data_IF_912603987865
#
_entry.id   IF_912603987865
#
_cell.length_a   1.000
_cell.length_b   1.000
_cell.length_c   1.000
_cell.angle_alpha   90.00
_cell.angle_beta   90.00
_cell.angle_gamma   90.00
#
_symmetry.space_group_name_H-M   'P 1'
#
loop_
_entity.id
_entity.type
_entity.pdbx_description
1 polymer ?
#
# COMPACT_ATOMS: atom_id res chain seq x y z
N UNK A 1 -9.58 19.70 -34.32
CA UNK A 1 -9.08 19.01 -32.99
C UNK A 1 -8.01 19.08 -32.42
N UNK A 2 -7.92 19.78 -31.04
CA UNK A 2 -6.34 19.79 -30.78
C UNK A 2 -6.06 18.05 -30.47
N UNK A 3 -4.70 18.15 -31.00
CA UNK A 3 -4.40 16.56 -30.61
C UNK A 3 -4.45 16.23 -28.91
N UNK A 4 -5.33 15.59 -28.38
CA UNK A 4 -5.10 15.36 -26.54
C UNK A 4 -3.42 14.79 -26.53
N UNK A 5 -3.44 15.48 -25.27
CA UNK A 5 -1.66 15.46 -24.93
C UNK A 5 -1.09 13.69 -25.12
N UNK A 6 -0.68 13.42 -25.83
CA UNK A 6 -0.28 11.60 -25.72
C UNK A 6 0.49 11.53 -24.19
N UNK A 7 -0.31 10.76 -23.73
CA UNK A 7 0.58 10.45 -22.85
C UNK A 7 1.64 9.74 -22.89
N UNK A 8 3.10 9.52 -22.47
CA UNK A 8 4.32 8.70 -22.83
C UNK A 8 4.02 7.17 -22.80
N UNK A 9 5.01 6.37 -23.59
CA UNK A 9 4.37 5.29 -23.40
C UNK A 9 5.00 4.45 -21.75
N UNK A 10 5.91 5.06 -21.29
CA UNK A 10 6.31 4.58 -20.17
C UNK A 10 5.46 5.46 -19.10
N UNK A 11 4.63 6.14 -18.78
CA UNK A 11 3.70 6.38 -18.70
C UNK A 11 2.16 5.73 -18.09
N UNK A 12 1.96 5.11 -19.67
CA UNK A 12 1.18 4.45 -19.76
C UNK A 12 1.17 3.14 -19.50
N UNK A 13 2.34 2.42 -19.61
CA UNK A 13 3.10 0.98 -19.41
C UNK A 13 2.56 1.06 -17.23
N UNK A 14 2.92 2.06 -16.93
CA UNK A 14 2.93 2.23 -14.97
C UNK A 14 1.58 2.25 -14.49
N UNK A 15 0.76 2.72 -15.60
CA UNK A 15 -0.59 3.36 -15.05
C UNK A 15 -1.36 1.96 -15.27
N UNK A 16 -1.37 1.20 -16.25
CA UNK A 16 -1.50 -0.24 -16.44
C UNK A 16 -1.28 -1.15 -15.77
N UNK A 17 -0.15 -0.91 -14.91
CA UNK A 17 0.91 -1.86 -13.84
C UNK A 17 -0.15 -1.09 -12.52
N UNK A 18 -0.25 -0.26 -12.14
CA UNK A 18 -0.72 0.17 -11.24
C UNK A 18 -2.61 0.01 -11.31
N UNK A 19 -2.90 -0.42 -12.19
CA UNK A 19 -4.25 -0.99 -12.18
C UNK A 19 -4.35 -2.41 -12.00
N UNK A 20 -3.32 -3.44 -12.98
CA UNK A 20 -3.78 -4.54 -12.27
C UNK A 20 -3.49 -4.95 -10.74
N UNK A 21 -2.05 -3.72 -10.46
CA UNK A 21 -2.34 -3.72 -8.72
C UNK A 21 -3.22 -3.16 -8.00
N UNK A 22 -4.04 -2.41 -8.24
CA UNK A 22 -4.93 -2.22 -7.86
C UNK A 22 -6.18 -3.16 -7.76
N UNK A 23 -6.41 -3.55 -8.92
CA UNK A 23 -7.55 -4.65 -9.22
C UNK A 23 -7.43 -5.83 -8.47
N UNK A 24 -6.20 -6.39 -7.81
CA UNK A 24 -5.82 -7.38 -6.67
C UNK A 24 -5.62 -6.61 -4.86
N UNK A 25 -6.16 -5.53 -4.95
CA UNK A 25 -6.32 -5.14 -3.89
C UNK A 25 -7.50 -5.61 -2.62
N UNK A 26 -8.21 -6.41 -3.16
CA UNK A 26 -9.38 -7.45 -2.34
C UNK A 26 -8.76 -8.25 -1.71
N UNK A 27 -7.93 -8.99 -2.70
CA UNK A 27 -7.37 -10.48 -2.52
C UNK A 27 -6.41 -10.27 -1.53
N UNK A 28 -5.30 -9.58 -1.72
CA UNK A 28 -4.49 -8.95 -0.73
C UNK A 28 -4.92 -8.66 0.31
N UNK A 29 -6.02 -8.05 0.45
CA UNK A 29 -6.78 -7.23 2.14
C UNK A 29 -7.00 -8.80 2.55
N UNK A 30 -7.33 -9.82 1.84
CA UNK A 30 -7.87 -11.04 2.23
C UNK A 30 -6.97 -11.82 2.84
N UNK A 31 -5.98 -12.01 1.99
CA UNK A 31 -4.62 -12.56 2.24
C UNK A 31 -3.75 -12.04 3.62
N UNK A 32 -3.91 -10.76 3.93
CA UNK A 32 -3.23 -9.96 5.30
C UNK A 32 -4.45 -10.28 6.16
N UNK A 33 -6.27 -10.46 6.39
CA UNK A 33 -6.83 -10.66 6.93
C UNK A 33 -6.37 -12.33 8.20
N UNK A 34 -6.34 -13.31 6.69
CA UNK A 34 -5.87 -14.78 6.86
C UNK A 34 -4.31 -15.46 7.55
N UNK A 35 -3.57 -14.28 7.07
CA UNK A 35 -2.04 -14.17 8.03
C UNK A 35 -2.77 -13.63 9.28
N UNK A 36 -3.34 -12.77 9.98
CA UNK A 36 -3.67 -12.04 11.06
C UNK A 36 -4.39 -13.25 11.93
N UNK A 37 -5.28 -13.70 11.46
CA UNK A 37 -5.90 -14.75 12.08
C UNK A 37 -4.92 -16.63 12.15
N UNK A 38 -4.29 -16.71 11.07
CA UNK A 38 -3.18 -17.76 11.66
C UNK A 38 -2.09 -17.35 12.87
N UNK A 39 -1.94 -16.04 12.88
CA UNK A 39 -0.77 -15.33 13.98
C UNK A 39 -1.38 -15.64 15.44
N UNK A 40 -3.22 -15.01 15.25
CA UNK A 40 -3.20 -15.00 16.31
C UNK A 40 -3.90 -16.35 17.15
N UNK A 41 -4.02 -17.52 16.07
CA UNK A 41 -4.38 -18.60 16.63
C UNK A 41 -2.87 -19.50 17.41
N UNK A 42 -2.21 -19.39 16.73
CA UNK A 42 -0.74 -19.91 16.33
C UNK A 42 -0.28 -18.84 18.41
N UNK A 43 -0.79 -17.54 18.46
CA UNK A 43 -0.43 -17.07 20.16
C UNK A 43 -1.12 -17.32 21.00
N UNK A 44 -3.05 -18.05 20.88
CA UNK A 44 -3.57 -18.09 21.55
C UNK A 44 -3.26 -19.80 22.02
N UNK A 45 -2.28 -21.04 21.05
CA UNK A 45 -2.32 -22.04 20.71
C UNK A 45 -0.65 -22.11 21.87
N UNK A 46 -0.15 -21.22 21.85
CA UNK A 46 1.45 -20.79 22.90
C UNK A 46 2.22 -21.75 22.28
N UNK A 47 2.40 -21.35 20.83
CA UNK A 47 2.62 -22.29 19.77
C UNK A 47 4.56 -21.75 19.71
N UNK A 48 5.45 -22.38 19.10
CA UNK A 48 6.85 -22.49 19.42
C UNK A 48 7.36 -20.86 19.15
N UNK A 49 8.24 -19.94 19.82
CA UNK A 49 8.13 -18.65 19.50
C UNK A 49 9.09 -18.49 18.00
N UNK A 50 9.42 -19.61 17.33
CA UNK A 50 9.79 -19.53 16.09
C UNK A 50 8.35 -19.31 14.54
N UNK A 51 7.55 -20.54 15.09
CA UNK A 51 7.07 -20.36 14.43
C UNK A 51 5.71 -19.17 14.69
N UNK A 52 6.07 -18.73 15.35
CA UNK A 52 4.98 -17.36 15.80
C UNK A 52 5.34 -16.58 14.75
N UNK A 53 6.74 -16.04 15.15
CA UNK A 53 7.77 -15.04 14.21
C UNK A 53 7.50 -15.24 13.01
N UNK A 54 7.42 -16.52 12.82
CA UNK A 54 7.41 -16.41 10.97
C UNK A 54 5.97 -16.19 10.96
N UNK A 55 4.97 -16.64 11.37
CA UNK A 55 3.59 -15.67 11.25
C UNK A 55 3.75 -14.38 11.22
N UNK A 56 4.58 -13.45 12.53
CA UNK A 56 4.46 -12.49 12.03
C UNK A 56 5.25 -11.50 11.07
N UNK A 57 6.00 -12.44 10.51
CA UNK A 57 6.95 -11.85 9.19
C UNK A 57 5.78 -11.73 8.31
N UNK A 58 4.88 -12.90 8.02
CA UNK A 58 4.17 -13.39 6.98
C UNK A 58 3.02 -12.09 6.97
N UNK A 59 2.57 -12.08 8.42
CA UNK A 59 1.36 -10.56 8.14
C UNK A 59 1.99 -9.56 7.86
N UNK A 60 3.06 -9.09 9.00
CA UNK A 60 3.66 -7.59 8.32
C UNK A 60 3.63 -7.77 6.45
N UNK A 61 4.16 -9.32 5.85
CA UNK A 61 4.45 -8.75 4.82
C UNK A 61 3.16 -8.58 4.00
N UNK A 62 2.09 -9.24 4.16
CA UNK A 62 0.65 -9.56 3.75
C UNK A 62 -0.08 -8.13 3.55
N UNK A 63 0.46 -7.51 5.12
CA UNK A 63 -0.12 -5.59 5.20
C UNK A 63 0.39 -5.01 4.20
N UNK A 64 2.12 -5.19 3.73
CA UNK A 64 2.82 -4.58 2.97
C UNK A 64 2.33 -4.68 1.43
N UNK A 65 1.50 -5.76 1.43
CA UNK A 65 1.62 -6.10 -0.28
C UNK A 65 -0.21 -5.25 -0.55
N UNK A 66 -0.75 -5.53 0.63
CA UNK A 66 -2.46 -5.00 0.58
C UNK A 66 -2.31 -2.99 0.38
N UNK A 67 -1.06 -2.96 1.02
CA UNK A 67 -1.09 -1.27 1.52
C UNK A 67 -0.44 -0.90 -0.21
N UNK A 68 0.60 -1.50 -0.81
CA UNK A 68 1.02 -0.93 -2.31
C UNK A 68 -0.29 -1.45 -3.03
N UNK A 69 -0.97 -2.19 -2.99
CA UNK A 69 -2.50 -2.29 -3.80
C UNK A 69 -3.31 -1.23 -3.34
N UNK A 70 -3.64 -0.38 -2.25
CA UNK A 70 -4.58 0.72 -2.25
C UNK A 70 -3.69 1.99 -3.26
N UNK A 71 -2.27 2.03 -2.49
CA UNK A 71 -1.70 2.87 -3.23
C UNK A 71 -1.63 3.23 -4.56
N UNK A 72 -1.67 2.23 -5.50
CA UNK A 72 -1.88 1.90 -6.64
C UNK A 72 -3.11 2.36 -6.98
N UNK A 73 -4.44 1.80 -6.43
CA UNK A 73 -5.29 2.44 -6.39
C UNK A 73 -5.64 3.95 -6.47
N UNK A 74 -4.83 4.42 -4.92
CA UNK A 74 -5.08 5.58 -5.23
C UNK A 74 -4.40 6.34 -6.44
N UNK A 75 -3.47 5.87 -7.09
CA UNK A 75 -2.60 6.68 -8.25
C UNK A 75 -3.61 6.51 -9.21
N UNK A 76 -4.62 5.25 -9.80
CA UNK A 76 -5.36 5.20 -10.33
C UNK A 76 -6.45 6.37 -10.95
N UNK A 77 -6.49 6.39 -9.24
CA UNK A 77 -8.14 7.53 -9.39
C UNK A 77 -7.61 8.85 -9.24
N UNK A 78 -6.22 9.50 -8.74
CA UNK A 78 -5.49 10.52 -9.13
C UNK A 78 -5.52 11.06 -10.91
N UNK A 79 -5.15 9.84 -11.43
CA UNK A 79 -4.69 9.75 -13.26
C UNK A 79 -3.55 10.33 -13.28
N UNK A 80 -3.37 10.30 -14.73
CA UNK A 80 -1.66 10.42 -15.53
C UNK A 80 -0.97 11.50 -15.41
N UNK A 81 -1.81 12.45 -14.47
CA UNK A 81 -0.79 14.02 -14.49
C UNK A 81 0.26 13.55 -13.11
N UNK A 82 -0.54 12.59 -11.94
CA UNK A 82 0.71 12.25 -10.76
C UNK A 82 2.14 11.57 -11.54
N UNK A 83 1.89 11.12 -12.54
CA UNK A 83 2.97 10.52 -13.21
C UNK A 83 4.01 11.16 -13.58
N UNK A 84 5.35 11.09 -13.18
CA UNK A 84 6.27 11.86 -13.96
C UNK A 84 7.00 10.49 -14.92
N UNK A 85 7.65 10.32 -15.91
CA UNK A 85 8.20 9.88 -16.79
C UNK A 85 10.12 9.51 -16.30
N UNK A 86 10.93 8.62 -16.71
CA UNK A 86 12.19 8.95 -16.31
C UNK A 86 12.86 10.00 -17.22
N UNK A 87 13.85 10.86 -16.84
CA UNK A 87 14.71 12.10 -17.36
C UNK A 87 13.71 13.26 -17.65
N UNK A 88 12.21 13.22 -17.16
CA UNK A 88 11.93 14.69 -17.02
C UNK A 88 12.76 15.46 -15.96
N UNK A 89 12.76 16.76 -16.22
CA UNK A 89 13.24 17.62 -15.65
C UNK A 89 12.40 17.89 -14.00
N UNK A 90 13.20 19.03 -13.34
CA UNK A 90 12.54 19.29 -12.15
C UNK A 90 11.20 20.01 -12.05
N UNK A 91 11.08 20.81 -13.14
CA UNK A 91 9.57 21.17 -13.32
C UNK A 91 8.76 20.05 -13.47
N UNK A 92 8.77 19.05 -14.46
CA UNK A 92 7.71 18.19 -14.08
C UNK A 92 7.58 17.34 -13.28
N UNK A 93 8.37 16.90 -12.29
CA UNK A 93 8.75 16.72 -10.98
C UNK A 93 7.39 17.52 -10.13
N UNK A 94 7.33 18.65 -10.65
CA UNK A 94 6.74 19.63 -9.23
C UNK A 94 5.48 20.18 -9.89
N UNK A 95 5.64 19.97 -11.01
CA UNK A 95 4.06 19.70 -11.69
C UNK A 95 3.36 18.66 -11.01
N UNK A 96 4.11 17.41 -11.34
CA UNK A 96 3.08 16.03 -10.88
C UNK A 96 2.59 16.29 -9.28
N UNK A 97 3.68 16.39 -8.72
CA UNK A 97 3.31 17.22 -7.11
C UNK A 97 2.43 18.02 -6.50
N UNK A 98 2.16 18.45 -7.78
CA UNK A 98 1.10 19.74 -7.62
C UNK A 98 -0.31 19.10 -7.72
N UNK A 99 -0.51 17.95 -8.84
CA UNK A 99 -1.32 17.51 -9.59
C UNK A 99 -1.94 16.44 -8.37
N UNK A 100 -0.50 15.94 -7.44
CA UNK A 100 -0.58 14.66 -7.01
C UNK A 100 -1.76 15.57 -5.38
N UNK A 101 -1.29 16.37 -5.08
CA UNK A 101 -2.07 17.65 -3.93
C UNK A 101 -3.04 17.88 -4.36
N UNK A 102 -3.26 18.37 -5.70
CA UNK A 102 -5.24 18.59 -5.78
C UNK A 102 -5.93 17.56 -6.38
N UNK A 103 -5.35 16.44 -7.07
CA UNK A 103 -6.08 14.96 -6.59
C UNK A 103 -6.40 14.39 -5.37
N UNK A 104 -5.37 14.41 -4.24
CA UNK A 104 -6.09 13.81 -2.54
C UNK A 104 -7.09 14.74 -2.20
N UNK A 105 -7.56 16.03 -2.84
CA UNK A 105 -8.61 16.82 -2.09
C UNK A 105 -9.95 16.43 -2.87
N UNK A 106 -10.09 15.42 -3.96
CA UNK A 106 -10.92 14.90 -4.87
C UNK A 106 -11.97 13.26 -3.80
N UNK A 107 -13.19 13.57 -4.01
CA UNK A 107 -13.59 12.90 -3.50
C UNK A 107 -13.59 11.50 -3.92
N UNK A 108 -13.64 11.48 -5.10
CA UNK A 108 -12.67 9.37 -5.39
C UNK A 108 -11.59 9.38 -5.17
N UNK A 109 -10.93 10.37 -4.58
CA UNK A 109 -9.67 9.74 -3.69
C UNK A 109 -9.51 9.25 -2.27
N UNK A 110 -10.35 10.33 -1.56
CA UNK A 110 -10.48 10.24 -0.64
C UNK A 110 -10.80 8.53 0.26
N UNK A 111 -11.62 7.56 0.11
CA UNK A 111 -11.94 6.83 0.41
C UNK A 111 -10.28 5.64 0.13
N UNK A 112 -9.95 6.09 -0.66
CA UNK A 112 -8.36 5.45 -1.09
C UNK A 112 -7.04 5.89 -0.17
N UNK A 113 -6.86 7.66 0.78
CA UNK A 113 -6.57 8.24 1.30
C UNK A 113 -6.69 7.33 2.96
N UNK A 114 -7.54 7.56 3.20
CA UNK A 114 -8.48 7.00 4.34
C UNK A 114 -8.10 5.53 4.83
N UNK A 115 -8.04 4.29 3.45
CA UNK A 115 -7.51 2.87 3.52
C UNK A 115 -6.05 2.97 3.67
N UNK A 116 -5.33 3.40 3.09
CA UNK A 116 -3.91 3.74 2.88
C UNK A 116 -3.89 3.67 4.52
N UNK A 117 -3.90 5.10 5.25
CA UNK A 117 -3.92 5.54 6.71
C UNK A 117 -4.47 4.03 7.56
N UNK A 118 -5.13 3.92 7.56
CA UNK A 118 -5.87 2.58 8.22
C UNK A 118 -4.74 1.14 7.91
N UNK A 119 -4.51 1.19 7.21
CA UNK A 119 -3.36 0.03 6.77
C UNK A 119 -2.02 0.42 7.39
N UNK A 120 -1.69 1.67 7.58
CA UNK A 120 -0.22 2.14 7.81
C UNK A 120 -0.52 2.02 9.63
N UNK A 121 -1.85 2.45 9.82
CA UNK A 121 -1.93 2.61 11.05
C UNK A 121 -1.98 1.39 11.90
N UNK A 122 -3.09 0.08 11.19
CA UNK A 122 -2.59 -1.51 11.43
C UNK A 122 -1.32 -2.13 11.51
N UNK A 123 -0.22 -1.86 10.62
CA UNK A 123 1.01 -2.08 10.19
C UNK A 123 1.72 -1.43 11.73
N UNK A 124 1.99 -0.12 11.91
CA UNK A 124 2.74 0.38 13.00
C UNK A 124 2.23 -0.38 14.42
N UNK A 125 0.62 -0.85 14.74
CA UNK A 125 0.28 -1.22 15.35
C UNK A 125 0.96 -2.81 15.64
N UNK A 126 0.46 -3.49 14.82
CA UNK A 126 1.43 -4.61 15.11
C UNK A 126 3.01 -5.13 15.09
N UNK A 127 3.49 -3.82 14.43
CA UNK A 127 5.16 -3.55 14.78
C UNK A 127 5.26 -3.16 16.50
N UNK A 128 4.85 -2.72 16.55
CA UNK A 128 4.75 -2.44 18.37
C UNK A 128 4.11 -3.07 19.08
N UNK A 129 3.55 -4.14 19.23
CA UNK A 129 2.86 -5.31 19.70
C UNK A 129 3.88 -6.29 19.85
N UNK A 130 4.76 -6.51 18.34
CA UNK A 130 5.66 -7.20 18.11
C UNK A 130 6.81 -7.20 19.29
N UNK A 131 7.14 -5.60 18.85
CA UNK A 131 8.30 -5.39 19.86
C UNK A 131 8.10 -4.88 20.76
N UNK A 132 7.00 -4.93 21.94
CA UNK A 132 6.95 -5.24 23.54
C UNK A 132 7.11 -6.71 23.83
N UNK A 133 6.38 -7.40 23.39
CA UNK A 133 6.15 -8.88 23.51
C UNK A 133 7.52 -9.09 23.45
N UNK A 134 8.29 -8.72 22.71
CA UNK A 134 10.21 -9.46 22.77
C UNK A 134 10.88 -8.40 23.74
N UNK A 135 10.20 -7.74 24.10
CA UNK A 135 11.01 -6.77 25.61
C UNK A 135 10.65 -7.45 26.73
N UNK A 136 9.26 -7.82 26.69
CA UNK A 136 8.96 -8.86 28.33
C UNK A 136 9.24 -10.03 28.39
N UNK A 137 9.80 -10.73 27.37
CA UNK A 137 10.53 -12.30 26.83
C UNK A 137 11.81 -12.45 26.79
N UNK A 138 12.82 -11.16 27.35
CA UNK A 138 13.86 -10.74 27.09
C UNK A 138 14.65 -10.52 28.86
N UNK A 139 13.91 -10.68 30.16
CA UNK A 139 13.89 -10.33 31.48
C UNK A 139 13.70 -11.87 32.24
#
# INVERSE_FOLDING_TARGET
MPLGRRISKDVAARMEDDRRLAGSYRDRLADATAAEAALRTAQAEDRPADEVKALDVAFDRALTTALEAALAAERVEMGAKVYVSEGQDGTARRAAEIAERKARARWSVRPWTDEIDRLRTAREAHRLSYRAGRSVAAV
#
